data_IF_840688383753
#
_entry.id   IF_840688383753
#
_cell.length_a   1.000
_cell.length_b   1.000
_cell.length_c   1.000
_cell.angle_alpha   90.00
_cell.angle_beta   90.00
_cell.angle_gamma   90.00
#
_symmetry.space_group_name_H-M   'P 1'
#
loop_
_entity.id
_entity.type
_entity.pdbx_description
1 polymer ?
#
# COMPACT_ATOMS: atom_id res chain seq x y z
N UNK A 1 14.73 -27.20 -24.43
CA UNK A 1 14.10 -26.91 -22.91
C UNK A 1 15.63 -26.30 -22.30
N UNK A 2 15.34 -25.16 -21.65
CA UNK A 2 16.42 -24.79 -20.29
C UNK A 2 16.25 -22.70 -20.44
N UNK A 3 15.63 -22.10 -21.35
CA UNK A 3 15.68 -20.46 -21.06
C UNK A 3 14.83 -20.11 -20.06
N UNK A 4 14.01 -20.66 -19.59
CA UNK A 4 13.55 -20.56 -18.51
C UNK A 4 13.94 -21.02 -17.35
N UNK A 5 14.69 -21.44 -16.72
CA UNK A 5 15.52 -22.77 -15.92
C UNK A 5 16.49 -21.92 -15.31
N UNK A 6 17.59 -21.38 -16.54
CA UNK A 6 18.29 -20.24 -16.25
C UNK A 6 17.88 -19.02 -15.23
N UNK A 7 17.19 -18.25 -15.84
CA UNK A 7 16.41 -16.61 -15.60
C UNK A 7 15.86 -17.37 -13.98
N UNK A 8 15.42 -18.56 -13.85
CA UNK A 8 15.22 -18.46 -12.38
C UNK A 8 16.27 -18.84 -11.42
N UNK A 9 17.28 -19.58 -12.06
CA UNK A 9 18.21 -19.87 -11.44
C UNK A 9 19.17 -18.44 -11.02
N UNK A 10 19.21 -17.88 -12.14
CA UNK A 10 20.18 -16.24 -12.10
C UNK A 10 19.60 -15.42 -11.10
N UNK A 11 18.31 -15.66 -10.97
CA UNK A 11 17.10 -14.71 -9.95
C UNK A 11 17.12 -15.39 -8.56
N UNK A 12 17.40 -16.64 -8.24
CA UNK A 12 17.33 -17.43 -7.22
C UNK A 12 18.60 -17.29 -6.53
N UNK A 13 19.96 -17.11 -7.48
CA UNK A 13 21.41 -17.25 -6.89
C UNK A 13 21.72 -14.84 -6.87
N UNK A 14 20.73 -14.30 -7.66
CA UNK A 14 20.96 -12.87 -7.28
C UNK A 14 20.36 -12.40 -6.07
N UNK A 15 19.28 -13.11 -5.82
CA UNK A 15 18.38 -12.67 -4.46
C UNK A 15 19.08 -13.38 -3.31
N UNK A 16 19.71 -14.48 -3.53
CA UNK A 16 20.17 -15.28 -2.26
C UNK A 16 21.69 -14.77 -1.83
N UNK A 17 22.62 -13.73 -2.69
CA UNK A 17 23.81 -13.34 -2.83
C UNK A 17 23.26 -11.45 -2.31
N UNK A 18 22.31 -10.89 -2.81
CA UNK A 18 21.93 -9.73 -2.04
C UNK A 18 21.38 -9.82 -0.61
N UNK A 19 20.36 -11.43 -0.29
CA UNK A 19 20.60 -11.84 0.73
C UNK A 19 21.55 -11.83 2.23
N UNK A 20 22.49 -12.28 1.59
CA UNK A 20 23.72 -12.23 2.62
C UNK A 20 24.54 -11.09 2.11
N UNK A 21 24.58 -10.23 1.90
CA UNK A 21 25.12 -8.35 1.11
C UNK A 21 24.42 -7.87 2.73
N UNK A 22 23.18 -7.91 3.00
CA UNK A 22 22.05 -7.59 3.61
C UNK A 22 22.59 -7.89 5.33
N UNK A 23 23.14 -9.43 5.42
CA UNK A 23 23.29 -9.78 6.51
C UNK A 23 24.98 -9.08 7.10
N UNK A 24 25.82 -9.08 6.11
CA UNK A 24 26.88 -8.27 6.07
C UNK A 24 27.18 -6.54 6.54
N UNK A 25 25.81 -5.93 6.45
CA UNK A 25 25.57 -4.88 6.41
C UNK A 25 26.08 -3.82 5.06
N UNK A 26 25.91 -4.55 4.23
CA UNK A 26 26.83 -3.80 2.80
C UNK A 26 25.36 -3.59 1.75
N UNK A 27 25.00 -2.47 2.42
CA UNK A 27 23.26 -2.10 2.05
C UNK A 27 23.27 -1.17 0.95
N UNK A 28 23.80 -0.65 0.55
CA UNK A 28 24.15 0.30 -0.97
C UNK A 28 24.27 -1.16 -2.50
N UNK A 29 25.21 -2.10 -2.08
CA UNK A 29 25.49 -3.36 -3.15
C UNK A 29 24.08 -4.40 -2.83
N UNK A 30 23.47 -4.17 -1.79
CA UNK A 30 22.58 -5.25 -1.61
C UNK A 30 21.33 -4.58 -2.53
N UNK A 31 20.64 -3.13 -2.35
CA UNK A 31 20.32 -2.56 -2.91
C UNK A 31 20.18 -3.05 -4.88
N UNK A 32 21.59 -2.56 -4.96
CA UNK A 32 21.51 -2.68 -6.55
C UNK A 32 21.62 -4.06 -7.15
N UNK A 33 21.73 -4.86 -6.04
CA UNK A 33 21.56 -6.43 -6.62
C UNK A 33 19.87 -6.45 -7.30
N UNK A 34 19.50 -6.12 -6.05
CA UNK A 34 17.73 -6.43 -6.22
C UNK A 34 17.26 -5.65 -7.23
N UNK A 35 17.61 -4.28 -7.33
CA UNK A 35 17.50 -3.23 -8.55
C UNK A 35 17.91 -4.09 -9.69
N UNK A 36 18.93 -4.79 -10.02
CA UNK A 36 19.40 -5.52 -10.62
C UNK A 36 18.19 -6.79 -10.95
N UNK A 37 17.79 -7.43 -10.12
CA UNK A 37 16.57 -8.43 -10.38
C UNK A 37 15.47 -8.31 -10.98
N UNK A 38 14.98 -6.99 -10.37
CA UNK A 38 14.00 -6.33 -11.05
C UNK A 38 13.76 -6.08 -12.42
N UNK A 39 15.30 -5.37 -12.93
CA UNK A 39 15.36 -5.51 -14.57
C UNK A 39 15.26 -6.45 -15.25
N UNK A 40 16.13 -7.57 -14.73
CA UNK A 40 15.72 -9.09 -15.23
C UNK A 40 14.36 -9.54 -15.19
N UNK A 41 13.58 -9.15 -14.00
CA UNK A 41 12.32 -9.75 -13.99
C UNK A 41 11.26 -9.15 -15.03
N UNK A 42 11.58 -7.75 -15.31
CA UNK A 42 10.19 -6.81 -15.99
C UNK A 42 11.89 -7.14 -17.74
N UNK A 43 12.42 -7.97 -18.13
CA UNK A 43 13.17 -8.05 -19.01
C UNK A 43 12.32 -9.59 -20.00
N UNK A 44 12.60 -10.23 -19.21
CA UNK A 44 11.87 -11.63 -19.13
C UNK A 44 10.71 -11.63 -19.07
N UNK A 45 9.61 -10.43 -19.02
CA UNK A 45 8.22 -10.88 -18.52
C UNK A 45 7.34 -11.24 -19.51
N UNK A 46 8.00 -11.63 -20.74
CA UNK A 46 7.10 -12.32 -21.52
C UNK A 46 7.24 -13.98 -21.58
N UNK A 47 8.64 -14.29 -21.20
CA UNK A 47 8.92 -15.83 -20.83
C UNK A 47 8.52 -16.77 -19.83
N UNK A 48 8.19 -15.72 -18.73
CA UNK A 48 7.90 -16.56 -17.27
C UNK A 48 6.47 -16.04 -17.03
N UNK A 49 5.97 -17.60 -16.32
CA UNK A 49 4.75 -17.37 -15.93
C UNK A 49 4.36 -16.43 -15.06
N UNK A 50 3.35 -15.94 -15.28
CA UNK A 50 2.93 -14.68 -14.37
C UNK A 50 2.61 -14.87 -13.07
N UNK A 51 2.42 -15.55 -12.52
CA UNK A 51 2.50 -16.41 -10.60
C UNK A 51 3.71 -16.47 -10.23
N UNK A 52 4.49 -17.18 -11.02
CA UNK A 52 5.78 -17.05 -10.38
C UNK A 52 6.63 -15.29 -10.70
N UNK A 53 6.52 -14.54 -11.41
CA UNK A 53 7.22 -13.50 -11.65
C UNK A 53 6.45 -13.10 -10.87
N UNK A 54 5.42 -12.58 -10.33
CA UNK A 54 4.84 -11.76 -9.31
C UNK A 54 5.30 -12.28 -8.03
N UNK A 55 5.73 -13.81 -7.78
CA UNK A 55 6.16 -14.12 -6.84
C UNK A 55 7.80 -13.95 -6.25
N UNK A 56 8.63 -13.17 -7.51
CA UNK A 56 9.57 -13.00 -7.24
C UNK A 56 9.99 -11.15 -6.80
N UNK A 57 8.88 -10.72 -8.01
CA UNK A 57 8.74 -9.25 -8.00
C UNK A 57 8.33 -9.06 -6.75
N UNK A 58 7.18 -9.97 -5.94
CA UNK A 58 7.14 -9.13 -4.35
C UNK A 58 7.86 -9.52 -3.51
N UNK A 59 8.74 -10.65 -3.32
CA UNK A 59 9.92 -11.02 -2.84
C UNK A 59 11.15 -9.64 -2.87
N UNK A 60 11.57 -9.29 -3.80
CA UNK A 60 12.25 -8.50 -4.00
C UNK A 60 11.66 -6.93 -3.52
N UNK A 61 10.58 -6.70 -4.19
CA UNK A 61 10.05 -5.83 -3.04
C UNK A 61 9.98 -5.54 -1.33
N UNK A 62 9.77 -6.66 -1.19
CA UNK A 62 10.30 -6.96 0.86
C UNK A 62 11.28 -6.74 1.02
N UNK A 63 12.25 -7.24 -0.02
CA UNK A 63 13.71 -6.98 0.65
C UNK A 63 14.09 -5.64 0.31
N UNK A 64 13.64 -5.23 -0.76
CA UNK A 64 14.15 -3.33 -1.05
C UNK A 64 13.27 -2.88 0.16
N UNK A 65 12.34 -3.00 0.89
CA UNK A 65 11.20 -2.17 1.55
C UNK A 65 12.62 -1.98 2.46
N UNK A 66 12.75 -3.52 3.55
CA UNK A 66 13.28 -4.08 4.63
C UNK A 66 15.14 -2.91 4.54
N UNK A 67 15.94 -3.15 2.95
CA UNK A 67 16.92 -2.46 3.02
C UNK A 67 16.63 -0.86 3.27
N UNK A 68 15.85 -0.35 2.47
CA UNK A 68 15.45 1.37 2.62
C UNK A 68 15.20 1.53 3.93
N UNK A 69 14.29 0.64 4.60
CA UNK A 69 14.47 1.21 6.23
C UNK A 69 15.59 1.26 6.55
N UNK A 70 16.64 0.21 6.35
CA UNK A 70 17.90 0.06 7.74
C UNK A 70 18.92 1.26 6.86
N UNK A 71 18.10 1.70 5.52
CA UNK A 71 19.25 3.34 5.37
C UNK A 71 18.82 4.36 5.97
N UNK A 72 17.52 4.34 6.14
CA UNK A 72 16.98 5.55 6.65
C UNK A 72 16.15 6.45 5.17
N UNK A 73 16.31 5.90 4.37
CA UNK A 73 15.21 6.08 2.74
C UNK A 73 14.12 6.40 3.42
N UNK A 74 13.08 6.49 3.91
CA UNK A 74 11.98 6.55 4.17
C UNK A 74 10.80 6.80 3.29
N UNK A 75 11.12 7.67 2.09
CA UNK A 75 10.66 7.38 1.07
C UNK A 75 10.68 6.53 0.25
N UNK A 76 11.77 5.89 -0.50
CA UNK A 76 11.77 4.61 -1.31
C UNK A 76 11.37 3.51 -0.42
N UNK A 77 11.39 3.58 1.02
CA UNK A 77 10.71 2.61 1.51
C UNK A 77 9.31 2.49 1.22
N UNK A 78 8.57 3.58 1.20
CA UNK A 78 7.36 3.47 1.31
C UNK A 78 6.75 2.81 -0.18
N UNK A 79 7.85 3.77 -1.27
CA UNK A 79 7.11 3.37 -2.62
C UNK A 79 7.51 1.43 -2.81
N UNK A 80 8.62 1.32 -2.57
CA UNK A 80 8.63 -0.06 -2.35
C UNK A 80 7.49 -1.60 -1.81
N UNK A 81 7.40 -1.08 -0.62
CA UNK A 81 6.71 -1.27 0.20
C UNK A 81 5.12 -1.48 -0.25
N UNK A 82 4.58 -0.23 -0.79
CA UNK A 82 3.12 -0.26 -1.42
C UNK A 82 2.59 -1.00 -2.51
N UNK A 83 4.13 -1.52 -3.70
CA UNK A 83 4.50 -2.27 -4.30
C UNK A 83 4.13 -3.79 -4.33
N UNK A 84 4.90 -3.85 -3.25
CA UNK A 84 4.37 -5.53 -2.27
C UNK A 84 3.48 -5.46 -1.81
N UNK A 85 2.79 -4.40 -1.01
CA UNK A 85 1.12 -4.68 -0.63
C UNK A 85 0.42 -4.89 -1.87
N UNK A 86 -0.01 -4.04 -2.89
CA UNK A 86 -0.61 -4.36 -4.10
C UNK A 86 -0.36 -6.00 -4.50
N UNK A 87 0.49 -6.32 -4.73
CA UNK A 87 1.32 -7.59 -5.50
C UNK A 87 0.21 -8.98 -4.58
N UNK A 88 0.72 -8.47 -2.97
CA UNK A 88 0.09 -9.82 -2.02
C UNK A 88 -1.60 -9.89 -2.19
N UNK A 89 -2.07 -8.01 -2.05
CA UNK A 89 -3.59 -8.29 -1.88
C UNK A 89 -3.83 -8.54 -3.15
N UNK A 90 -2.90 -8.67 -4.50
CA UNK A 90 -3.82 -9.88 -5.80
C UNK A 90 -3.29 -10.91 -5.93
N UNK A 91 -2.50 -11.46 -4.95
CA UNK A 91 -2.20 -13.10 -4.88
C UNK A 91 -3.27 -13.38 -3.30
N UNK A 92 -4.10 -12.91 -2.75
CA UNK A 92 -4.68 -13.45 -1.90
C UNK A 92 -4.10 -13.69 -0.65
N UNK A 93 -2.93 -12.79 -0.66
CA UNK A 93 -1.45 -13.05 1.24
C UNK A 93 -2.45 -11.84 1.69
N UNK A 94 -3.60 -11.68 2.53
CA UNK A 94 -4.22 -10.93 3.18
C UNK A 94 -3.12 -10.86 4.61
N UNK A 95 -3.01 -11.85 5.17
CA UNK A 95 -2.43 -11.44 6.70
C UNK A 95 -1.10 -10.78 6.24
N UNK A 96 0.19 -11.33 5.25
CA UNK A 96 1.61 -10.98 4.86
C UNK A 96 0.74 -9.47 4.33
N UNK A 97 0.10 -9.33 3.55
CA UNK A 97 0.04 -7.96 2.91
C UNK A 97 -0.36 -6.73 4.56
N UNK A 98 -1.35 -7.10 5.28
CA UNK A 98 -1.72 -6.19 6.51
C UNK A 98 -0.39 -6.39 7.57
N UNK A 99 0.63 -6.96 7.32
CA UNK A 99 1.45 -7.48 8.41
C UNK A 99 2.71 -6.14 7.80
N UNK A 100 2.67 -6.30 6.09
CA UNK A 100 3.55 -5.17 5.91
C UNK A 100 2.97 -3.65 5.82
N UNK A 101 1.40 -3.36 5.50
CA UNK A 101 1.13 -2.06 6.09
C UNK A 101 1.25 -1.68 7.55
N UNK A 102 0.93 -2.50 8.31
CA UNK A 102 1.64 -2.45 9.79
C UNK A 102 3.32 -1.88 10.03
N UNK A 103 4.15 -2.66 9.12
CA UNK A 103 5.66 -2.02 9.35
C UNK A 103 5.69 -0.66 7.98
N UNK A 104 5.08 -0.66 7.15
CA UNK A 104 5.01 0.69 6.19
C UNK A 104 4.61 2.00 7.42
N UNK A 105 3.94 1.92 8.35
CA UNK A 105 3.47 2.72 9.26
C UNK A 105 4.46 2.75 9.90
N UNK A 106 4.96 2.11 10.96
CA UNK A 106 6.10 2.39 11.72
C UNK A 106 7.20 2.74 11.30
N UNK A 107 7.57 2.81 10.13
CA UNK A 107 8.41 3.36 9.47
C UNK A 107 8.03 4.50 8.84
N UNK A 108 7.30 4.88 9.03
CA UNK A 108 6.18 6.48 8.48
C UNK A 108 6.64 6.76 9.28
N UNK A 109 6.48 6.57 10.59
CA UNK A 109 6.25 7.03 12.10
C UNK A 109 7.89 7.59 12.94
N UNK A 110 8.73 6.46 12.70
CA UNK A 110 10.00 6.39 13.07
C UNK A 110 10.57 7.66 11.73
N UNK A 111 10.02 8.13 10.96
CA UNK A 111 10.90 9.05 10.01
C UNK A 111 10.71 10.38 10.22
N UNK A 112 9.54 10.93 11.38
CA UNK A 112 8.40 11.64 11.35
C UNK A 112 8.20 12.29 12.67
N UNK A 113 9.49 12.01 13.50
CA UNK A 113 9.40 13.34 14.76
C UNK A 113 9.43 14.28 15.07
N UNK A 114 9.21 15.04 13.70
CA UNK A 114 9.40 16.44 12.89
C UNK A 114 8.48 17.30 12.54
N UNK A 115 6.94 16.97 12.31
CA UNK A 115 6.39 17.57 11.37
C UNK A 115 4.90 17.75 11.97
N UNK A 116 4.48 19.29 11.65
CA UNK A 116 3.17 19.61 11.63
C UNK A 116 1.89 19.51 11.95
N UNK A 117 0.85 19.93 12.49
CA UNK A 117 -0.33 19.78 13.36
C UNK A 117 -1.53 19.45 11.92
N UNK A 118 -1.65 20.09 10.77
CA UNK A 118 -2.36 19.40 9.75
C UNK A 118 -1.65 18.13 9.12
N UNK A 119 -0.73 17.55 9.27
CA UNK A 119 -0.22 15.95 8.90
C UNK A 119 -0.84 14.94 9.71
N UNK A 120 -0.55 15.42 11.13
CA UNK A 120 -1.43 14.78 12.11
C UNK A 120 -2.82 14.69 11.93
N UNK A 121 -3.37 15.57 11.53
CA UNK A 121 -5.10 15.01 10.96
C UNK A 121 -5.09 14.23 9.99
N UNK A 122 -4.01 14.50 9.03
CA UNK A 122 -4.21 13.09 8.10
C UNK A 122 -3.64 12.04 8.66
N UNK A 123 -3.34 11.40 9.37
CA UNK A 123 -2.53 9.98 9.96
C UNK A 123 -3.20 9.98 10.67
N UNK A 124 -4.26 10.64 11.55
CA UNK A 124 -5.54 10.79 12.08
C UNK A 124 -6.62 9.71 11.76
N UNK A 125 -7.36 10.58 10.51
CA UNK A 125 -7.75 10.18 9.52
C UNK A 125 -7.89 8.34 9.30
N UNK A 126 -6.40 8.26 8.63
CA UNK A 126 -5.60 7.42 8.11
C UNK A 126 -6.27 5.89 9.33
N UNK A 127 -5.83 6.08 10.57
CA UNK A 127 -5.81 5.13 11.59
C UNK A 127 -7.50 4.92 12.13
N UNK A 128 -8.19 5.58 12.00
CA UNK A 128 -9.68 6.07 12.20
C UNK A 128 -10.32 4.68 11.09
N UNK A 129 -10.08 5.10 9.95
CA UNK A 129 -10.26 4.15 8.63
C UNK A 129 -9.94 2.43 9.47
N UNK A 130 -8.56 2.32 9.96
CA UNK A 130 -8.22 1.45 10.10
C UNK A 130 -8.60 0.42 11.39
N UNK A 131 -9.00 2.05 11.97
CA UNK A 131 -9.66 0.65 12.98
C UNK A 131 -11.34 0.78 13.03
N UNK A 132 -11.78 1.81 12.30
CA UNK A 132 -13.63 0.94 11.33
C UNK A 132 -13.58 -0.37 10.88
N UNK A 133 -12.37 -0.43 9.80
CA UNK A 133 -12.07 -1.59 9.31
C UNK A 133 -11.90 -2.88 10.14
N UNK A 134 -11.28 -2.93 11.63
CA UNK A 134 -11.41 -4.25 12.01
C UNK A 134 -12.73 -4.18 13.31
N UNK A 135 -13.70 -3.07 13.52
CA UNK A 135 -14.53 -3.43 13.86
C UNK A 135 -15.86 -3.43 13.11
N UNK A 136 -15.37 -3.23 11.77
CA UNK A 136 -16.37 -3.83 10.60
C UNK A 136 -16.50 -5.74 11.01
N UNK A 137 -15.19 -5.72 10.94
CA UNK A 137 -14.61 -7.80 10.48
C UNK A 137 -15.34 -8.11 12.35
N UNK A 138 -15.44 -7.76 13.15
CA UNK A 138 -15.59 -7.67 14.73
C UNK A 138 -17.09 -8.19 14.55
N UNK A 139 -18.01 -7.13 13.48
CA UNK A 139 -19.62 -7.11 13.23
C UNK A 139 -19.59 -5.99 14.45
N UNK A 140 -18.91 -4.91 15.11
CA UNK A 140 -19.07 -3.95 15.36
C UNK A 140 -19.36 -2.51 14.88
N UNK A 141 -20.41 -2.64 14.08
CA UNK A 141 -21.45 -1.85 12.99
C UNK A 141 -21.01 -0.55 13.77
N UNK A 142 -21.60 -0.12 14.72
CA UNK A 142 -21.48 0.94 15.81
C UNK A 142 -20.02 1.95 15.75
N UNK A 143 -19.00 1.45 16.14
CA UNK A 143 -17.68 1.75 16.11
C UNK A 143 -17.36 1.74 15.27
N UNK A 144 -17.47 1.06 14.28
CA UNK A 144 -16.92 1.37 12.78
C UNK A 144 -17.84 2.37 11.88
N UNK A 145 -18.73 2.79 12.26
CA UNK A 145 -19.35 4.09 12.12
C UNK A 145 -19.06 5.04 12.80
N UNK A 146 -18.57 5.21 13.83
CA UNK A 146 -18.03 6.46 14.41
C UNK A 146 -16.31 6.79 14.00
N UNK A 147 -15.54 5.77 13.59
CA UNK A 147 -14.12 6.02 13.20
C UNK A 147 -14.15 6.37 12.07
N UNK A 148 -14.94 5.90 10.93
CA UNK A 148 -15.65 6.18 9.52
C UNK A 148 -15.71 7.74 9.58
N UNK A 149 -17.50 8.00 10.35
CA UNK A 149 -17.21 9.67 10.28
C UNK A 149 -15.97 10.42 11.05
N UNK A 150 -15.55 9.96 12.26
CA UNK A 150 -14.39 10.69 12.52
C UNK A 150 -13.28 11.31 11.06
N UNK A 151 -13.14 10.30 10.57
CA UNK A 151 -12.11 10.41 9.19
C UNK A 151 -12.69 11.09 8.28
N UNK A 152 -14.01 10.94 8.08
CA UNK A 152 -14.11 11.98 6.75
C UNK A 152 -14.51 13.20 7.68
N UNK A 153 -14.53 13.37 8.42
CA UNK A 153 -14.48 15.21 8.95
C UNK A 153 -13.32 15.54 9.13
N UNK A 154 -11.73 14.67 8.89
CA UNK A 154 -10.57 15.15 8.78
C UNK A 154 -10.41 14.92 7.63
N UNK A 155 -10.66 14.16 6.60
CA UNK A 155 -10.71 14.40 5.10
C UNK A 155 -11.24 15.77 4.34
N UNK A 156 -12.29 15.96 5.34
CA UNK A 156 -12.66 17.37 4.69
C UNK A 156 -11.96 18.77 5.20
N UNK A 157 -11.76 18.79 6.34
CA UNK A 157 -10.60 19.32 6.78
C UNK A 157 -9.29 19.94 5.59
N UNK A 158 -8.88 18.92 5.87
CA UNK A 158 -7.75 18.40 5.19
C UNK A 158 -7.67 18.56 3.72
N UNK A 159 -8.95 18.86 3.03
CA UNK A 159 -9.40 18.60 1.95
C UNK A 159 -9.06 17.36 0.71
N UNK A 160 -8.63 16.02 1.26
CA UNK A 160 -8.34 15.20 0.52
C UNK A 160 -9.65 14.86 0.00
N UNK A 161 -9.80 14.97 -1.18
CA UNK A 161 -11.38 14.40 -1.94
C UNK A 161 -10.90 13.26 -2.01
N UNK A 162 -9.91 12.60 -2.33
CA UNK A 162 -10.10 11.21 -2.72
C UNK A 162 -10.13 10.15 -1.29
N UNK A 163 -9.49 10.59 -0.44
CA UNK A 163 -10.18 9.62 0.91
C UNK A 163 -11.13 10.11 1.34
N UNK A 164 -11.53 11.14 1.12
CA UNK A 164 -12.96 12.02 1.19
C UNK A 164 -14.05 10.82 0.92
N UNK A 165 -13.81 10.93 -0.93
CA UNK A 165 -15.00 9.35 -1.36
C UNK A 165 -14.59 8.21 -1.44
N UNK A 166 -13.14 7.91 -0.49
CA UNK A 166 -13.48 6.37 -0.43
C UNK A 166 -14.01 6.14 0.97
N UNK A 167 -14.01 6.89 1.88
CA UNK A 167 -14.55 6.65 3.24
C UNK A 167 -16.09 6.77 2.83
N UNK A 168 -16.94 7.61 2.22
CA UNK A 168 -18.20 7.53 1.73
C UNK A 168 -18.82 6.32 1.68
N UNK A 169 -17.85 5.24 0.69
CA UNK A 169 -17.82 4.11 0.26
C UNK A 169 -17.74 3.28 0.87
N UNK A 170 -16.88 3.28 2.14
CA UNK A 170 -17.08 2.69 3.65
C UNK A 170 -18.14 2.62 4.00
N UNK A 171 -18.53 4.02 4.48
CA UNK A 171 -19.89 4.07 4.68
C UNK A 171 -21.16 3.31 4.24
N UNK A 172 -20.78 3.60 3.02
CA UNK A 172 -22.07 2.82 2.11
C UNK A 172 -21.84 1.55 2.44
N UNK A 173 -20.96 0.65 2.38
CA UNK A 173 -20.66 -0.70 2.62
C UNK A 173 -21.44 -1.24 4.02
N UNK A 174 -21.06 -0.21 5.30
CA UNK A 174 -21.71 -0.63 6.11
C UNK A 174 -23.40 -0.20 6.30
N UNK A 175 -24.08 0.57 5.54
CA UNK A 175 -25.31 0.85 5.41
C UNK A 175 -25.93 -0.68 4.92
N UNK A 176 -25.36 -1.14 3.54
CA UNK A 176 -25.46 -2.08 2.76
C UNK A 176 -25.70 -3.65 3.80
N UNK A 177 -24.67 -3.32 4.23
CA UNK A 177 -24.74 -4.62 5.82
C UNK A 177 -25.69 -4.78 6.64
N UNK A 178 -26.52 -3.39 7.28
CA UNK A 178 -27.32 -2.71 7.87
C UNK A 178 -28.68 -3.46 7.40
N UNK A 179 -28.44 -3.76 5.70
CA UNK A 179 -29.95 -3.72 4.78
C UNK A 179 -30.71 -2.23 4.74
N UNK A 180 -30.30 -1.33 5.42
CA UNK A 180 -30.28 0.18 4.72
C UNK A 180 -29.77 0.44 3.36
N UNK A 181 -30.31 0.03 2.42
CA UNK A 181 -30.02 -0.04 0.96
C UNK A 181 -30.34 1.61 0.57
N UNK A 182 -31.32 2.21 1.23
CA UNK A 182 -31.40 3.91 0.65
C UNK A 182 -30.36 4.46 0.68
N UNK A 183 -30.10 4.49 2.25
CA UNK A 183 -28.62 5.61 2.91
C UNK A 183 -27.61 4.78 2.12
N UNK A 184 -27.39 3.61 1.64
CA UNK A 184 -26.15 3.30 1.26
C UNK A 184 -26.08 3.76 -0.15
N UNK A 185 -27.30 3.78 -0.95
CA UNK A 185 -27.23 4.19 -2.60
C UNK A 185 -26.92 5.53 -2.47
N UNK A 186 -27.37 6.37 -1.14
CA UNK A 186 -26.79 8.26 -1.50
C UNK A 186 -25.67 8.19 -0.95
N UNK A 187 -24.78 7.41 0.10
CA UNK A 187 -23.21 7.60 0.29
C UNK A 187 -22.37 7.21 -0.97
N UNK A 188 -22.95 6.20 -2.08
CA UNK A 188 -22.23 6.27 -3.21
C UNK A 188 -22.65 7.00 -4.35
N UNK A 189 -23.59 7.39 -4.12
CA UNK A 189 -23.71 8.53 -5.60
C UNK A 189 -22.77 9.77 -4.76
N UNK A 190 -22.53 10.07 -3.79
CA UNK A 190 -21.97 11.67 -3.19
C UNK A 190 -20.62 11.18 -3.10
N UNK A 191 -19.97 9.77 -2.72
CA UNK A 191 -18.74 8.96 -3.26
C UNK A 191 -18.08 9.16 -4.49
N UNK A 192 -19.18 8.82 -5.53
CA UNK A 192 -18.72 9.16 -6.92
C UNK A 192 -18.47 10.22 -7.76
N UNK A 193 -19.70 11.07 -6.96
CA UNK A 193 -19.06 12.19 -7.28
C UNK A 193 -18.16 12.95 -7.18
N UNK A 194 -17.50 13.17 -5.87
CA UNK A 194 -16.77 13.07 -4.97
C UNK A 194 -15.49 12.84 -5.44
N UNK A 195 -15.33 11.75 -6.05
CA UNK A 195 -14.21 10.83 -6.29
C UNK A 195 -13.93 11.19 -8.53
N UNK A 196 -15.14 11.50 -8.73
CA UNK A 196 -15.25 12.18 -10.34
C UNK A 196 -14.43 13.65 -9.92
N UNK A 197 -15.20 14.33 -9.23
CA UNK A 197 -14.38 15.54 -8.84
C UNK A 197 -12.64 15.74 -8.79
N UNK A 198 -12.16 14.60 -7.97
CA UNK A 198 -10.69 14.52 -7.47
C UNK A 198 -10.15 14.25 -8.68
N UNK A 199 -10.73 13.25 -9.63
CA UNK A 199 -9.99 12.49 -11.09
C UNK A 199 -10.36 13.96 -11.94
N UNK A 200 -10.92 15.15 -11.93
CA UNK A 200 -11.32 15.63 -13.60
C UNK A 200 -10.60 17.23 -12.76
N UNK A 201 -9.33 16.99 -11.56
CA UNK A 201 -8.24 18.01 -11.25
C UNK A 201 -7.20 17.25 -11.85
N UNK A 202 -6.52 17.45 -13.09
CA UNK A 202 -5.34 17.45 -13.55
C UNK A 202 -4.74 18.54 -12.81
N UNK A 203 -3.74 18.39 -12.21
CA UNK A 203 -3.00 19.28 -11.50
C UNK A 203 -2.43 20.37 -12.48
N UNK A 204 -2.58 21.31 -12.84
CA UNK A 204 -1.77 22.21 -14.08
C UNK A 204 -1.90 21.75 -14.94
N UNK A 205 -2.22 21.72 -15.98
CA UNK A 205 -1.76 22.53 -17.64
C UNK A 205 -1.45 23.93 -17.49
N UNK A 206 0.24 23.42 -17.80
CA UNK A 206 0.28 24.60 -18.85
C UNK A 206 0.88 25.96 -17.61
N UNK A 207 2.50 25.96 -17.29
CA UNK A 207 2.85 27.55 -17.48
C UNK A 207 4.21 27.21 -17.60
#
# INVERSE_FOLDING_TARGET
MDNNQDIYQHLFIGIAVASVLLQTRRYRKAIELFNECLVLLKKHASEMIDSRRSAFTTLVYERLFSLYCLVGDHARALQSGEKAYAMHSQSGNIDVAEALLAKMFHVYFSAREGGGAEENSFLEGMLLIRSGMKCKSDFDYSQAMDCFERALAIWKEIGNKREEGKTLSLLGNLFKALEEYKHSKVLYERALVILEEAEDLPWLGDA
#
